data_IF_376913237281
#
_entry.id   IF_376913237281
#
_cell.length_a   1.000
_cell.length_b   1.000
_cell.length_c   1.000
_cell.angle_alpha   90.00
_cell.angle_beta   90.00
_cell.angle_gamma   90.00
#
_symmetry.space_group_name_H-M   'P 1'
#
loop_
_entity.id
_entity.type
_entity.pdbx_description
1 polymer ?
#
# COMPACT_ATOMS: atom_id res chain seq x y z
N UNK A 1 -21.75 -5.92 18.26
CA UNK A 1 -20.26 -7.10 18.63
C UNK A 1 -19.24 -6.11 17.25
N UNK A 2 -18.21 -6.26 17.63
CA UNK A 2 -17.20 -6.22 16.38
C UNK A 2 -16.57 -7.56 16.43
N UNK A 3 -16.28 -7.24 14.73
CA UNK A 3 -15.70 -8.48 14.06
C UNK A 3 -14.64 -8.37 12.95
N UNK A 4 -13.38 -8.94 12.92
CA UNK A 4 -12.79 -8.96 12.17
C UNK A 4 -13.03 -9.52 10.50
N UNK A 5 -12.89 -8.30 9.48
CA UNK A 5 -13.28 -8.53 8.04
C UNK A 5 -12.00 -8.42 7.52
N UNK A 6 -11.74 -9.28 6.47
CA UNK A 6 -10.60 -9.02 5.35
C UNK A 6 -11.04 -8.20 4.19
N UNK A 7 -10.29 -7.91 4.20
CA UNK A 7 -10.50 -6.76 2.57
C UNK A 7 -8.86 -7.32 1.56
N UNK A 8 -9.18 -7.32 0.62
CA UNK A 8 -8.72 -7.42 -0.23
C UNK A 8 -8.17 -6.20 -1.32
N UNK A 9 -7.26 -5.39 -1.48
CA UNK A 9 -7.34 -4.11 -2.02
C UNK A 9 -5.73 -4.14 -2.71
N UNK A 10 -5.63 -3.34 -3.68
CA UNK A 10 -4.31 -2.74 -4.14
C UNK A 10 -4.09 -1.25 -3.80
N UNK A 11 -3.12 -1.04 -3.14
CA UNK A 11 -2.82 0.59 -2.69
C UNK A 11 -1.80 1.40 -3.14
N UNK A 12 -1.59 2.61 -3.97
CA UNK A 12 -0.90 3.40 -4.50
C UNK A 12 -0.30 4.17 -3.51
N UNK A 13 0.68 4.20 -3.58
CA UNK A 13 1.81 5.30 -3.02
C UNK A 13 2.37 5.71 -3.06
N UNK A 14 3.21 7.40 -3.33
CA UNK A 14 4.15 8.34 -4.18
C UNK A 14 5.22 7.98 -3.22
N UNK A 15 6.34 7.15 -3.33
CA UNK A 15 7.73 7.31 -2.66
C UNK A 15 8.58 7.39 -3.59
N UNK A 16 9.75 7.35 -3.34
CA UNK A 16 11.16 7.40 -4.02
C UNK A 16 11.65 5.31 -4.55
N UNK A 17 11.21 5.27 -3.69
CA UNK A 17 11.28 3.42 -4.02
C UNK A 17 10.17 2.36 -3.45
N UNK A 18 10.36 1.29 -3.55
CA UNK A 18 9.35 0.52 -2.98
C UNK A 18 9.72 0.21 -1.33
N UNK A 19 10.80 0.10 -0.97
CA UNK A 19 11.27 0.33 0.55
C UNK A 19 9.95 1.23 1.71
N UNK A 20 10.51 2.59 0.91
CA UNK A 20 10.41 3.75 1.03
C UNK A 20 8.08 3.62 1.04
N UNK A 21 7.76 3.15 -0.17
CA UNK A 21 6.91 2.85 -0.01
C UNK A 21 6.22 1.82 0.82
N UNK A 22 6.48 0.84 0.81
CA UNK A 22 6.07 0.00 2.20
C UNK A 22 6.02 0.47 3.45
N UNK A 23 7.10 0.94 3.94
CA UNK A 23 7.13 1.56 5.05
C UNK A 23 6.20 2.75 5.37
N UNK A 24 5.87 3.46 3.91
CA UNK A 24 4.57 4.40 4.57
C UNK A 24 3.23 3.94 4.60
N UNK A 25 3.42 2.37 4.12
CA UNK A 25 1.82 2.12 3.96
C UNK A 25 1.62 1.73 5.57
N UNK A 26 2.67 0.88 5.82
CA UNK A 26 2.66 0.23 7.50
C UNK A 26 2.48 1.09 8.65
N UNK A 27 3.24 2.37 8.34
CA UNK A 27 3.03 3.47 9.26
C UNK A 27 1.19 3.99 9.21
N UNK A 28 0.95 4.05 7.69
CA UNK A 28 -0.62 4.63 7.75
C UNK A 28 -1.68 3.51 8.45
N UNK A 29 -1.08 2.35 8.25
CA UNK A 29 -1.80 1.18 8.94
C UNK A 29 -2.04 1.22 10.82
N UNK A 30 -0.99 1.46 11.00
CA UNK A 30 -0.65 1.76 12.57
C UNK A 30 -1.59 2.69 13.08
N UNK A 31 -1.71 4.04 12.03
CA UNK A 31 -2.22 4.58 12.83
C UNK A 31 -4.09 4.88 12.36
N UNK A 32 -4.58 3.84 11.93
CA UNK A 32 -5.81 3.60 10.86
C UNK A 32 -6.30 2.60 11.38
N UNK A 33 -6.05 1.49 12.65
CA UNK A 33 -6.74 0.65 12.96
C UNK A 33 -7.12 -0.55 12.02
N UNK A 34 -5.72 -0.38 10.80
CA UNK A 34 -6.01 -1.71 10.32
C UNK A 34 -5.53 -2.53 10.33
N UNK A 35 -4.90 -3.73 10.10
CA UNK A 35 -3.59 -4.44 10.13
C UNK A 35 -3.50 -5.21 8.96
N UNK A 36 -2.56 -5.32 8.49
CA UNK A 36 -1.86 -5.96 7.50
C UNK A 36 -1.80 -7.68 7.80
N UNK A 37 -2.38 -8.16 7.14
CA UNK A 37 -2.85 -9.61 7.08
C UNK A 37 -1.64 -10.48 6.26
N UNK A 38 -1.93 -10.07 5.22
CA UNK A 38 -0.25 -10.26 4.07
C UNK A 38 -0.01 -9.50 2.90
N UNK A 39 1.21 -9.48 2.97
CA UNK A 39 1.52 -8.59 1.96
C UNK A 39 2.01 -9.82 0.12
N UNK A 40 1.41 -9.28 -0.46
CA UNK A 40 2.05 -10.28 -1.67
C UNK A 40 3.20 -9.26 -2.70
N UNK A 41 2.99 -8.28 -3.07
CA UNK A 41 3.72 -7.66 -3.86
C UNK A 41 4.10 -6.04 -3.96
N UNK A 42 5.07 -5.69 -3.94
CA UNK A 42 5.17 -4.07 -4.15
C UNK A 42 5.75 -3.78 -5.48
N UNK A 43 5.02 -3.14 -6.36
CA UNK A 43 6.36 -2.75 -7.79
C UNK A 43 5.67 -1.27 -7.93
N UNK A 44 6.45 -1.02 -9.11
CA UNK A 44 6.16 0.68 -9.63
C UNK A 44 5.03 0.47 -10.52
N UNK A 45 4.05 1.19 -10.53
CA UNK A 45 3.17 1.33 -11.32
C UNK A 45 3.36 2.20 -12.09
N UNK A 46 3.67 2.01 -13.53
CA UNK A 46 4.26 2.58 -14.69
C UNK A 46 2.81 3.58 -15.04
N UNK A 47 2.30 3.24 -15.38
CA UNK A 47 1.00 3.78 -16.24
C UNK A 47 0.83 5.10 -16.40
N UNK A 48 0.79 4.96 -14.44
CA UNK A 48 0.36 6.74 -14.14
C UNK A 48 1.79 7.72 -14.50
N UNK A 49 3.05 7.31 -14.78
CA UNK A 49 4.41 7.75 -16.16
C UNK A 49 3.48 8.41 -17.14
N UNK A 50 3.81 9.20 -17.75
CA UNK A 50 3.08 9.64 -18.80
C UNK A 50 4.22 9.72 -20.12
N UNK A 51 4.22 10.09 -20.09
CA UNK A 51 5.01 10.39 -20.60
C UNK A 51 5.28 10.72 -21.10
N UNK A 52 5.41 10.87 -21.74
CA UNK A 52 5.84 11.52 -21.81
C UNK A 52 6.30 11.33 -22.34
N UNK A 53 6.69 11.58 -22.94
CA UNK A 53 6.81 10.94 -22.99
C UNK A 53 7.10 11.69 -23.89
#
# INVERSE_FOLDING_TARGET
>A
MKDYYTIQCEIEVEAIDDDMALALLLDTIGFSGFRMVRWIDTRLNKETETNDN
#
